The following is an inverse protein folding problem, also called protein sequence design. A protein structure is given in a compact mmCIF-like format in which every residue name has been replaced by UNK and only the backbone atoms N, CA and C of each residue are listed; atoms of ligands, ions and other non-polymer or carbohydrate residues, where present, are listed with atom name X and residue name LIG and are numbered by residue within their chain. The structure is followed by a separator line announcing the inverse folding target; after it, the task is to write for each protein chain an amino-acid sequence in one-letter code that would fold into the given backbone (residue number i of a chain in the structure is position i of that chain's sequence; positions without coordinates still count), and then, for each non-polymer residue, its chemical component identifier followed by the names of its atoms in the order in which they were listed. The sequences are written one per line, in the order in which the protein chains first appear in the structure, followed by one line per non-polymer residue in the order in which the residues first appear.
data_IF_966230755044
#
_entry.id   IF_966230755044
#
_cell.length_a   1.000
_cell.length_b   1.000
_cell.length_c   1.000
_cell.angle_alpha   90.00
_cell.angle_beta   90.00
_cell.angle_gamma   90.00
#
_symmetry.space_group_name_H-M   'P 1'
#
loop_
_entity.id
_entity.type
_entity.pdbx_description
1 polymer ?
#
# COMPACT_ATOMS: atom_id res chain seq x y z
N UNK A 1 -1.23 -2.24 1.93
CA UNK A 1 -1.61 -2.96 3.66
C UNK A 1 -1.49 -2.52 4.46
N UNK A 2 -1.57 -2.67 5.63
CA UNK A 2 -1.30 -1.78 6.69
C UNK A 2 -0.38 -2.32 7.56
N UNK A 3 0.80 -2.03 7.99
CA UNK A 3 1.65 -2.14 8.86
C UNK A 3 1.34 -1.73 10.31
N UNK A 4 1.11 -3.25 10.89
CA UNK A 4 0.75 -2.49 12.71
C UNK A 4 1.65 -3.35 13.62
N UNK A 5 2.35 -2.77 14.75
CA UNK A 5 3.09 -3.03 15.94
C UNK A 5 2.48 -4.21 16.49
N UNK A 6 3.03 -5.23 16.15
CA UNK A 6 2.73 -7.08 16.56
C UNK A 6 2.62 -6.75 17.77
N UNK A 7 3.37 -6.21 19.08
CA UNK A 7 2.98 -6.37 20.25
C UNK A 7 2.72 -5.65 21.15
N UNK A 8 1.21 -4.74 19.98
CA UNK A 8 0.37 -3.85 20.81
C UNK A 8 -0.88 -4.01 19.84
N UNK A 9 -0.98 -4.10 18.58
CA UNK A 9 -2.26 -4.19 18.35
C UNK A 9 -2.42 -5.89 17.97
N UNK A 10 -3.65 -6.26 18.17
CA UNK A 10 -3.58 -7.82 18.19
C UNK A 10 -4.22 -8.43 17.01
N UNK A 11 -4.37 -9.96 17.01
CA UNK A 11 -5.02 -10.49 15.35
C UNK A 11 -6.20 -10.23 15.33
N UNK A 12 -6.84 -9.34 14.50
CA UNK A 12 -8.46 -9.12 14.33
C UNK A 12 -9.13 -7.68 14.54
N UNK A 13 -8.28 -7.24 15.46
CA UNK A 13 -8.38 -5.42 15.97
C UNK A 13 -8.41 -5.14 14.75
N UNK A 14 -7.46 -4.81 13.47
CA UNK A 14 -7.82 -4.18 12.40
C UNK A 14 -7.94 -5.16 11.06
N UNK A 15 -9.04 -5.29 10.71
CA UNK A 15 -9.45 -6.55 8.98
C UNK A 15 -9.98 -5.16 7.91
N UNK A 16 -10.01 -4.47 8.38
CA UNK A 16 -10.61 -3.58 7.03
C UNK A 16 -10.20 -1.91 7.13
N UNK A 17 -9.68 -1.96 6.02
CA UNK A 17 -9.06 0.09 5.53
C UNK A 17 -9.67 0.86 6.47
N UNK A 18 -11.06 0.80 6.46
CA UNK A 18 -12.42 1.62 7.16
C UNK A 18 -12.21 1.44 8.72
N UNK A 19 -11.64 0.66 8.84
CA UNK A 19 -11.15 0.35 10.46
C UNK A 19 -10.42 1.49 11.37
N UNK A 20 -9.69 2.04 9.90
CA UNK A 20 -8.18 3.23 10.39
C UNK A 20 -9.20 4.23 10.76
N UNK A 21 -10.12 4.79 10.56
CA UNK A 21 -11.37 6.00 10.85
C UNK A 21 -11.77 5.91 12.33
N UNK A 22 -11.88 4.50 13.17
CA UNK A 22 -12.32 4.08 14.25
C UNK A 22 -11.55 5.32 14.99
N UNK A 23 -12.80 6.25 15.76
CA UNK A 23 -11.60 7.32 16.90
C UNK A 23 -10.86 6.31 18.29
N UNK A 24 -10.90 5.22 18.55
CA UNK A 24 -9.83 4.26 19.22
C UNK A 24 -8.63 4.35 18.61
N UNK A 25 -8.70 4.44 17.27
CA UNK A 25 -7.28 4.81 17.21
C UNK A 25 -6.46 6.18 17.20
N UNK A 26 -7.37 7.20 17.40
CA UNK A 26 -6.68 8.32 17.90
C UNK A 26 -5.45 8.70 18.52
N UNK A 27 -4.60 9.38 17.75
CA UNK A 27 -2.73 9.40 18.11
C UNK A 27 -2.13 8.11 17.85
N UNK A 28 -2.39 7.35 17.02
CA UNK A 28 -1.85 6.14 16.65
C UNK A 28 -1.61 5.64 15.21
N UNK A 29 -1.80 6.63 14.46
CA UNK A 29 -1.34 6.37 13.00
C UNK A 29 -0.38 7.30 12.37
N UNK A 30 0.02 6.33 11.80
CA UNK A 30 1.23 7.48 11.03
C UNK A 30 0.92 7.23 8.97
N UNK A 31 1.53 8.24 8.79
CA UNK A 31 1.03 8.50 7.53
C UNK A 31 1.90 9.07 6.42
N UNK A 32 2.47 9.08 5.31
CA UNK A 32 2.91 9.75 4.49
C UNK A 32 2.10 10.38 3.94
N UNK A 33 2.49 11.78 3.45
CA UNK A 33 1.55 13.10 2.65
C UNK A 33 0.35 11.81 1.64
N UNK A 34 -0.65 12.55 2.21
CA UNK A 34 -1.94 12.44 1.32
C UNK A 34 -2.05 12.63 -0.36
N UNK A 35 -0.86 13.33 -0.56
CA UNK A 35 -1.06 14.12 -2.10
C UNK A 35 -0.04 13.07 -2.50
N UNK A 36 0.81 12.34 -2.15
CA UNK A 36 1.32 11.05 -2.28
C UNK A 36 0.68 10.19 -3.46
N UNK A 37 1.09 9.95 -4.93
CA UNK A 37 0.20 8.91 -5.38
C UNK A 37 -0.31 7.63 -5.20
N UNK A 38 0.48 7.20 -4.51
CA UNK A 38 -0.05 5.91 -3.45
C UNK A 38 -1.40 5.76 -2.52
N UNK A 39 -1.27 6.95 -1.33
CA UNK A 39 -2.21 7.33 -0.73
C UNK A 39 -3.71 8.05 -1.70
N UNK A 40 -3.48 8.87 -2.63
CA UNK A 40 -4.23 9.38 -3.76
C UNK A 40 -4.71 7.55 -4.15
N UNK A 41 -4.63 7.36 -4.43
CA UNK A 41 -5.08 5.39 -5.35
C UNK A 41 -5.69 4.89 -3.90
N UNK A 42 -5.37 4.73 -2.67
CA UNK A 42 -5.96 4.21 -1.58
C UNK A 42 -7.51 5.51 -1.30
N UNK A 43 -7.54 6.76 -1.81
CA UNK A 43 -8.03 7.47 -1.39
C UNK A 43 -9.43 7.07 -2.84
N UNK A 44 -8.84 7.13 -3.95
CA UNK A 44 -9.64 6.90 -5.18
C UNK A 44 -10.34 5.37 -4.78
N UNK A 45 -9.87 4.50 -4.36
CA UNK A 45 -10.01 3.20 -3.71
C UNK A 45 -12.03 2.90 -3.12
N UNK A 46 -11.50 3.83 -1.99
CA UNK A 46 -12.48 4.27 -1.11
C UNK A 46 -13.38 5.49 -1.66
N UNK A 47 -12.95 6.10 -2.62
CA UNK A 47 -14.36 7.20 -3.30
C UNK A 47 -14.89 5.95 -4.39
N UNK A 48 -14.53 5.44 -5.21
CA UNK A 48 -14.93 4.22 -5.86
C UNK A 48 -15.98 3.19 -5.46
N UNK A 49 -15.75 2.67 -4.48
CA UNK A 49 -16.61 1.82 -3.32
C UNK A 49 -17.60 2.80 -2.60
N UNK A 50 -17.48 3.56 -2.21
CA UNK A 50 -18.51 4.26 -1.07
C UNK A 50 -19.10 5.80 -1.46
N UNK A 51 -18.60 6.22 -2.67
CA UNK A 51 -18.86 7.35 -3.18
C UNK A 51 -18.42 8.61 -2.27
N UNK A 52 -17.87 9.94 -3.05
CA UNK A 52 -17.84 11.06 -2.29
C UNK A 52 -18.33 11.36 -0.88
N UNK A 53 -19.42 11.14 -0.63
CA UNK A 53 -19.82 11.54 1.23
C UNK A 53 -19.00 10.55 1.98
N UNK A 54 -19.54 9.87 1.85
CA UNK A 54 -18.92 8.49 2.57
C UNK A 54 -17.22 8.37 2.41
N UNK A 55 -16.57 9.01 1.26
CA UNK A 55 -15.17 8.29 1.60
C UNK A 55 -14.34 10.00 1.92
N UNK A 56 -15.03 10.94 1.77
CA UNK A 56 -14.48 12.04 2.50
C UNK A 56 -14.56 12.04 4.33
N UNK A 57 -16.03 11.30 5.10
CA UNK A 57 -16.15 10.89 6.32
C UNK A 57 -14.80 10.29 6.76
N UNK A 58 -14.95 8.63 5.78
CA UNK A 58 -13.90 8.16 6.65
C UNK A 58 -12.54 9.02 6.27
N UNK A 59 -12.17 9.98 5.30
CA UNK A 59 -10.96 10.27 5.33
C UNK A 59 -10.53 11.48 6.64
N UNK A 60 -11.56 11.77 7.04
CA UNK A 60 -11.83 12.46 8.12
C UNK A 60 -11.57 11.95 9.25
N UNK A 61 -12.07 10.71 9.42
CA UNK A 61 -11.92 10.03 10.74
C UNK A 61 -10.22 9.34 10.78
N UNK A 62 -9.93 9.05 9.55
CA UNK A 62 -8.03 8.85 9.40
C UNK A 62 -7.78 9.81 9.94
N UNK A 63 -7.80 11.34 9.64
CA UNK A 63 -6.64 12.60 9.75
C UNK A 63 -6.80 12.09 11.58
N UNK A 64 -7.73 12.42 11.59
CA UNK A 64 -8.51 12.66 13.19
C UNK A 64 -7.18 11.40 14.00
N UNK A 65 -7.28 10.73 14.00
CA UNK A 65 -6.27 9.31 14.52
C UNK A 65 -4.85 9.64 14.29
N UNK A 66 -4.75 10.49 13.56
CA UNK A 66 -2.98 10.65 12.89
C UNK A 66 -2.31 11.18 14.16
N UNK A 67 -1.13 10.19 14.50
CA UNK A 67 -0.24 10.59 15.88
C UNK A 67 0.43 11.88 15.49
N UNK A 68 0.96 12.02 14.41
CA UNK A 68 1.56 13.42 14.14
C UNK A 68 0.89 13.76 12.47
N UNK A 69 1.10 14.82 11.74
CA UNK A 69 1.28 15.47 10.47
C UNK A 69 1.95 14.11 9.48
N UNK A 70 1.21 13.97 8.48
CA UNK A 70 1.95 13.51 7.46
C UNK A 70 2.94 14.07 7.38
N UNK A 71 4.17 12.77 6.72
CA UNK A 71 5.64 13.16 6.35
C UNK A 71 6.49 12.07 6.10
N UNK A 72 7.21 11.88 5.23
CA UNK A 72 8.38 10.96 5.22
C UNK A 72 7.38 9.85 4.02
N UNK A 73 8.20 8.69 3.89
CA UNK A 73 8.18 7.69 2.95
C UNK A 73 7.67 6.55 3.79
N UNK A 74 7.48 5.68 2.99
CA UNK A 74 6.84 4.18 3.61
C UNK A 74 7.68 3.55 4.53
N UNK A 75 9.08 3.51 4.62
CA UNK A 75 10.05 2.96 5.78
C UNK A 75 10.17 3.71 6.51
N UNK A 76 9.83 5.85 6.53
CA UNK A 76 10.02 6.40 7.61
C UNK A 76 8.46 6.03 8.50
N UNK A 77 7.81 5.28 8.03
CA UNK A 77 6.32 5.25 8.60
C UNK A 77 6.71 3.81 9.59
N UNK A 78 7.33 2.94 8.99
CA UNK A 78 7.85 1.58 9.83
C UNK A 78 8.93 1.95 10.88
N UNK A 79 9.58 2.94 10.75
CA UNK A 79 10.53 4.05 11.67
C UNK A 79 10.48 3.99 12.66
N UNK A 80 8.82 4.66 12.45
CA UNK A 80 7.95 5.45 13.36
C UNK A 80 7.43 4.36 14.54
N UNK A 81 6.90 3.50 13.66
CA UNK A 81 6.40 2.57 14.30
C UNK A 81 7.66 1.34 15.69
N UNK A 82 8.62 1.33 14.98
CA UNK A 82 9.72 1.15 15.92
C UNK A 82 9.83 2.27 16.79
N UNK A 83 9.92 2.84 16.60
CA UNK A 83 10.52 4.34 17.47
C UNK A 83 9.18 4.60 18.68
N UNK A 84 8.02 4.36 18.81
CA UNK A 84 6.96 4.24 19.24
C UNK A 84 5.96 5.53 19.12
N UNK A 85 6.09 6.46 17.95
CA UNK A 85 5.95 7.56 17.92
C UNK A 85 4.30 7.46 17.36
N UNK A 86 4.13 5.82 16.64
CA UNK A 86 2.37 5.68 16.06
C UNK A 86 2.68 3.83 16.41
N UNK A 87 1.35 2.93 15.97
CA UNK A 87 1.16 1.93 16.26
C UNK A 87 0.65 1.22 14.89
N UNK A 88 0.46 2.10 13.68
CA UNK A 88 -0.43 2.03 12.81
C UNK A 88 0.20 2.11 11.78
N UNK A 89 0.35 2.03 10.39
CA UNK A 89 0.52 2.87 8.96
C UNK A 89 0.50 2.02 8.11
N UNK A 90 0.04 3.60 7.09
CA UNK A 90 -0.51 2.30 5.43
C UNK A 90 0.80 2.53 5.03
N UNK A 91 0.99 1.06 4.09
CA UNK A 91 2.42 1.33 3.08
C UNK A 91 2.11 0.61 2.08
N UNK A 92 3.20 0.02 1.03
CA UNK A 92 2.96 -0.61 0.31
C UNK A 92 3.96 -1.70 0.88
N UNK A 93 3.56 -3.38 0.81
CA UNK A 93 3.79 -4.19 1.05
C UNK A 93 5.74 -4.14 1.17
N UNK A 94 6.03 -3.72 0.12
CA UNK A 94 7.93 -4.06 -0.77
C UNK A 94 8.31 -3.59 -0.03
N UNK A 95 8.14 -2.04 0.79
CA UNK A 95 8.99 -1.48 1.36
C UNK A 95 9.45 -2.43 2.66
N UNK A 96 8.40 -3.21 3.59
CA UNK A 96 8.49 -3.63 4.33
C UNK A 96 9.71 -5.38 4.16
N UNK A 97 9.22 -6.02 3.11
CA UNK A 97 10.30 -6.82 2.50
C UNK A 97 11.70 -6.17 2.14
N UNK A 98 11.30 -5.11 1.54
CA UNK A 98 13.41 -4.14 1.29
C UNK A 98 13.97 -4.36 3.09
N UNK A 99 13.34 -4.01 3.97
CA UNK A 99 13.55 -3.70 5.34
C UNK A 99 13.91 -4.90 6.33
N UNK A 100 13.16 -5.57 5.76
CA UNK A 100 13.02 -7.26 6.62
C UNK A 100 14.67 -7.42 6.43
N UNK A 101 14.75 -7.93 5.09
CA UNK A 101 16.36 -8.20 4.35
C UNK A 101 17.34 -6.68 3.89
N UNK A 102 17.07 -5.86 4.59
CA UNK A 102 18.38 -4.62 4.80
C UNK A 102 19.25 -5.75 4.91
N UNK A 103 20.49 -5.03 4.42
CA UNK A 103 21.98 -4.85 4.73
C UNK A 103 21.80 -4.47 6.17
N UNK A 104 21.51 -2.82 6.34
CA UNK A 104 21.44 -2.32 7.41
C UNK A 104 20.75 -2.93 8.67
N UNK A 105 21.49 -3.68 9.79
CA UNK A 105 20.84 -4.10 11.18
C UNK A 105 19.57 -3.52 11.64
N UNK A 106 19.74 -2.10 11.61
CA UNK A 106 18.69 -1.35 12.28
C UNK A 106 17.79 -1.24 11.33
N UNK A 107 17.74 -1.04 10.39
CA UNK A 107 16.42 -1.77 9.26
C UNK A 107 15.90 -2.84 9.37
N UNK A 108 16.33 -4.07 9.57
CA UNK A 108 15.52 -5.14 9.70
C UNK A 108 14.92 -4.87 11.38
N UNK A 109 15.25 -4.40 12.38
CA UNK A 109 15.20 -3.97 14.16
C UNK A 109 13.69 -3.15 13.81
N UNK A 110 13.76 -2.31 12.40
CA UNK A 110 11.89 -1.95 12.10
C UNK A 110 11.41 -2.65 11.58
N UNK A 111 11.43 -3.56 10.56
CA UNK A 111 10.71 -4.47 10.28
C UNK A 111 10.39 -5.74 11.12
N UNK A 112 11.32 -6.01 12.28
CA UNK A 112 10.86 -7.13 13.02
C UNK A 112 10.17 -6.50 14.22
N UNK A 113 9.58 -5.46 14.54
CA UNK A 113 8.44 -4.69 15.10
C UNK A 113 7.03 -4.61 14.62
N UNK A 114 6.85 -4.87 13.41
CA UNK A 114 5.70 -4.77 12.30
C UNK A 114 5.19 -6.15 12.44
N UNK A 115 4.22 -6.62 12.13
CA UNK A 115 3.14 -7.14 10.86
C UNK A 115 2.85 -6.60 9.97
N UNK A 116 2.57 -7.43 8.85
CA UNK A 116 1.38 -6.50 7.59
C UNK A 116 -0.27 -6.76 7.98
N UNK A 117 -1.00 -6.46 7.95
CA UNK A 117 -2.30 -6.78 7.85
C UNK A 117 -2.67 -6.69 5.94
N UNK A 118 -3.39 -7.20 5.33
CA UNK A 118 -3.92 -7.41 4.42
C UNK A 118 -5.57 -7.26 4.45
N UNK A 119 -6.04 -5.66 4.08
CA UNK A 119 -7.80 -5.14 4.75
C UNK A 119 -8.44 -5.84 3.51
N UNK A 120 -9.57 -6.02 4.30
CA UNK A 120 -11.14 -6.36 3.53
C UNK A 120 -10.76 -7.77 2.70
N UNK A 121 -10.60 -8.61 3.47
CA UNK A 121 -10.28 -9.83 3.47
C UNK A 121 -11.58 -10.93 3.52
N UNK A 122 -12.92 -10.20 4.45
CA UNK A 122 -13.79 -11.01 4.89
C UNK A 122 -14.57 -11.13 4.04
N UNK A 123 -15.66 -12.22 3.73
CA UNK A 123 -16.73 -12.75 2.65
C UNK A 123 -17.58 -11.10 2.89
N UNK A 124 -17.81 -10.98 1.39
CA UNK A 124 -18.57 -9.57 1.06
C UNK A 124 -17.60 -8.74 0.87
N UNK A 125 -16.65 -8.65 1.66
CA UNK A 125 -15.63 -6.93 1.79
C UNK A 125 -15.02 -7.07 0.56
N UNK A 126 -14.32 -5.65 -0.02
CA UNK A 126 -13.85 -5.51 -1.25
C UNK A 126 -12.52 -6.10 -1.60
N UNK A 127 -11.54 -6.25 -1.29
CA UNK A 127 -10.25 -7.37 -1.18
C UNK A 127 -9.22 -5.75 -0.82
N UNK A 128 -8.16 -6.00 -0.92
CA UNK A 128 -7.45 -5.09 -0.55
C UNK A 128 -6.60 -4.10 -1.73
N UNK A 129 -6.97 -2.75 -1.68
CA UNK A 129 -6.45 -1.91 -2.71
C UNK A 129 -4.99 -2.26 -3.05
N UNK A 130 -5.09 -2.98 -4.15
CA UNK A 130 -3.62 -3.11 -5.11
C UNK A 130 -3.01 -1.65 -6.21
N UNK A 131 -1.55 -1.63 -5.84
CA UNK A 131 -1.11 -0.65 -7.04
C UNK A 131 -0.09 -1.07 -7.93
N UNK A 132 0.17 -0.94 -8.80
CA UNK A 132 0.88 -1.46 -10.44
C UNK A 132 2.08 -1.11 -10.42
N UNK A 133 3.02 -1.54 -10.45
CA UNK A 133 4.50 -1.02 -11.49
C UNK A 133 4.18 -1.20 -12.58
N UNK A 134 4.52 -0.59 -13.69
CA UNK A 134 4.61 -0.21 -15.00
C UNK A 134 5.77 0.59 -15.78
N UNK A 135 5.53 0.18 -16.74
CA UNK A 135 6.12 0.63 -18.30
C UNK A 135 5.61 1.08 -19.62
N UNK A 136 6.31 2.07 -20.46
CA UNK A 136 5.86 2.32 -21.76
C UNK A 136 6.70 2.93 -22.14
N UNK A 137 6.75 2.76 -23.42
CA UNK A 137 7.30 3.28 -24.87
C UNK A 137 6.97 4.70 -25.23
N UNK A 138 8.01 5.53 -24.99
CA UNK A 138 8.02 6.91 -24.97
C UNK A 138 7.85 7.37 -26.61
N UNK A 139 6.64 8.14 -26.80
CA UNK A 139 6.22 8.81 -28.17
C UNK A 139 7.11 8.55 -28.84
N UNK A 140 8.48 9.49 -28.59
CA UNK A 140 9.49 9.86 -30.01
C UNK A 140 10.33 8.92 -29.62
N UNK A 141 10.73 8.09 -28.77
CA UNK A 141 11.92 7.17 -28.70
C UNK A 141 12.29 6.45 -30.04
N UNK A 142 13.47 6.90 -30.32
CA UNK A 142 14.08 5.98 -31.49
C UNK A 142 13.87 4.32 -31.35
N UNK A 143 14.51 3.77 -30.32
CA UNK A 143 14.45 2.39 -30.15
C UNK A 143 12.85 1.97 -29.59
N UNK A 144 11.58 1.91 -30.49
CA UNK A 144 10.88 1.36 -30.22
C UNK A 144 10.46 -0.08 -30.25
N UNK A 145 11.11 -0.85 -31.00
CA UNK A 145 11.24 -2.17 -31.43
C UNK A 145 12.30 -3.10 -30.01
N UNK A 146 13.13 -2.47 -29.65
CA UNK A 146 13.86 -2.79 -28.44
C UNK A 146 13.21 -2.63 -27.17
N UNK A 147 12.53 -1.28 -27.13
CA UNK A 147 11.51 -1.07 -25.70
C UNK A 147 10.57 -1.75 -25.94
N UNK A 148 9.43 -2.11 -26.23
CA UNK A 148 8.72 -3.00 -26.82
C UNK A 148 8.91 -4.82 -26.37
N UNK A 149 10.25 -5.44 -26.82
CA UNK A 149 11.18 -6.61 -26.44
C UNK A 149 11.17 -6.55 -24.41
N UNK A 150 11.87 -5.17 -24.38
CA UNK A 150 11.89 -5.52 -23.01
C UNK A 150 11.15 -5.27 -22.11
N UNK A 151 9.63 -4.61 -22.35
CA UNK A 151 8.34 -4.35 -21.71
C UNK A 151 7.87 -5.91 -21.24
N UNK A 152 8.03 -6.87 -22.94
CA UNK A 152 7.55 -8.28 -23.29
C UNK A 152 8.03 -9.21 -21.88
N UNK A 153 9.94 -8.70 -22.15
CA UNK A 153 10.43 -9.59 -21.36
C UNK A 153 10.33 -9.27 -19.65
N UNK A 154 9.80 -8.19 -19.35
CA UNK A 154 9.47 -7.67 -18.03
C UNK A 154 8.46 -8.37 -17.48
N UNK A 155 7.34 -8.81 -18.68
CA UNK A 155 6.37 -9.98 -18.15
C UNK A 155 6.43 -11.25 -17.95
N UNK A 156 7.73 -11.37 -18.62
CA UNK A 156 7.82 -13.13 -18.90
C UNK A 156 8.15 -14.15 -17.33
N UNK A 157 8.36 -15.39 -17.30
CA UNK A 157 8.37 -16.10 -15.97
C UNK A 157 9.69 -15.35 -14.95
N UNK A 158 11.05 -15.23 -16.03
CA UNK A 158 12.34 -15.16 -15.29
C UNK A 158 12.63 -13.72 -14.47
N UNK A 159 11.95 -12.85 -15.15
CA UNK A 159 11.54 -11.10 -14.74
C UNK A 159 10.76 -11.17 -13.62
N UNK A 160 9.31 -12.19 -13.65
CA UNK A 160 8.63 -11.64 -12.77
C UNK A 160 8.98 -12.22 -11.43
N UNK A 161 9.39 -13.19 -11.60
CA UNK A 161 10.44 -14.22 -10.72
C UNK A 161 11.42 -13.58 -9.79
N UNK A 162 11.97 -12.65 -9.86
CA UNK A 162 13.32 -11.80 -9.74
C UNK A 162 12.56 -10.36 -9.28
N UNK A 163 11.07 -9.81 -9.65
CA UNK A 163 10.73 -8.86 -8.93
C UNK A 163 10.11 -9.13 -7.63
N UNK A 164 9.62 -10.70 -7.74
CA UNK A 164 8.70 -11.33 -6.39
C UNK A 164 10.15 -11.65 -5.49
N UNK A 165 11.51 -12.00 -5.69
CA UNK A 165 12.64 -12.73 -4.91
C UNK A 165 13.67 -11.41 -4.72
N UNK A 166 13.30 -10.08 -5.02
CA UNK A 166 14.56 -8.79 -4.55
C UNK A 166 13.54 -7.58 -4.58
N UNK A 167 12.44 -7.69 -5.19
CA UNK A 167 11.53 -6.35 -5.13
C UNK A 167 10.35 -6.25 -4.00
N UNK A 168 9.97 -7.71 -3.96
CA UNK A 168 8.96 -7.84 -2.94
C UNK A 168 7.73 -8.02 -3.70
N UNK A 169 7.38 -8.03 -5.07
CA UNK A 169 6.05 -7.58 -5.85
C UNK A 169 5.95 -8.47 -6.01
N UNK A 170 4.39 -8.92 -6.44
CA UNK A 170 3.68 -9.73 -6.42
C UNK A 170 3.62 -10.10 -8.13
N UNK A 171 3.49 -10.99 -8.76
CA UNK A 171 4.06 -11.47 -10.30
C UNK A 171 2.45 -10.99 -10.81
N UNK A 172 2.46 -9.58 -11.84
CA UNK A 172 1.20 -9.45 -12.92
C UNK A 172 0.87 -10.89 -13.53
N UNK A 173 1.59 -11.44 -13.70
CA UNK A 173 1.51 -12.88 -14.86
C UNK A 173 0.68 -13.69 -13.58
N UNK A 174 -0.39 -14.45 -14.01
CA UNK A 174 -1.53 -15.29 -13.13
C UNK A 174 -0.62 -16.62 -13.02
N UNK A 175 0.26 -17.12 -13.93
CA UNK A 175 1.18 -18.49 -13.75
C UNK A 175 2.12 -18.68 -13.35
N UNK A 176 2.30 -17.64 -12.82
CA UNK A 176 3.53 -17.32 -11.59
C UNK A 176 3.42 -17.23 -10.72
N UNK A 177 3.91 -18.04 -9.40
CA UNK A 177 3.73 -18.46 -7.96
C UNK A 177 4.46 -17.24 -7.40
N UNK A 178 3.83 -16.25 -6.69
CA UNK A 178 4.38 -15.69 -5.91
C UNK A 178 5.99 -16.17 -5.06
N UNK A 179 6.58 -15.38 -4.99
CA UNK A 179 8.30 -15.74 -4.08
C UNK A 179 8.17 -16.29 -2.57
N UNK A 180 8.60 -17.29 -2.13
CA UNK A 180 8.47 -18.26 -0.99
C UNK A 180 8.33 -17.18 0.82
N UNK A 181 8.95 -15.64 0.27
CA UNK A 181 8.52 -15.07 1.53
C UNK A 181 7.28 -13.87 0.84
N UNK A 182 7.09 -13.48 -0.53
CA UNK A 182 5.64 -13.21 -0.55
C UNK A 182 4.45 -14.18 -0.15
N UNK A 183 4.50 -15.69 -0.34
CA UNK A 183 3.76 -16.31 0.14
C UNK A 183 3.67 -16.45 2.13
N UNK A 184 4.70 -16.02 2.71
CA UNK A 184 4.47 -15.89 4.16
C UNK A 184 3.78 -15.47 4.56
N UNK A 185 3.68 -14.04 4.01
CA UNK A 185 2.92 -12.61 4.37
C UNK A 185 1.65 -13.18 4.48
N UNK A 186 1.08 -14.38 4.05
CA UNK A 186 -0.72 -14.57 3.49
C UNK A 186 -1.15 -14.25 2.59
N UNK A 187 -1.99 -15.13 2.10
CA UNK A 187 -2.98 -15.16 0.80
C UNK A 187 -3.68 -13.82 0.98
N UNK A 188 -3.99 -13.12 0.03
CA UNK A 188 -5.43 -12.04 0.18
C UNK A 188 -5.96 -11.91 -1.65
N UNK A 189 -6.97 -11.58 -1.17
CA UNK A 189 -7.69 -11.23 -2.45
C UNK A 189 -7.68 -9.83 -2.63
N UNK A 190 -7.05 -9.07 -3.92
CA UNK A 190 -7.30 -8.13 -4.12
C UNK A 190 -8.79 -7.47 -4.29
N UNK A 191 -8.82 -5.61 -4.57
CA UNK A 191 -9.59 -5.01 -5.04
C UNK A 191 -10.20 -5.39 -6.09
N UNK A 192 -11.13 -5.50 -7.00
CA UNK A 192 -11.80 -5.10 -8.33
C UNK A 192 -12.00 -4.20 -8.80
N UNK A 193 -11.48 -3.06 -8.15
CA UNK A 193 -12.00 -1.86 -8.63
C UNK A 193 -10.94 -1.70 -9.79
N UNK A 194 -11.23 -1.82 -11.39
CA UNK A 194 -10.30 -1.48 -12.01
C UNK A 194 -9.34 -0.48 -12.03
N UNK A 195 -7.64 -0.06 -12.31
CA UNK A 195 -6.66 0.97 -11.93
C UNK A 195 -7.09 1.83 -13.09
N UNK A 196 -7.90 1.57 -14.19
CA UNK A 196 -8.13 3.16 -14.98
C UNK A 196 -9.60 3.37 -14.24
N UNK A 197 -10.40 3.50 -13.58
CA UNK A 197 -11.23 3.84 -12.78
C UNK A 197 -10.76 4.49 -11.59
N UNK A 198 -9.60 3.99 -10.88
CA UNK A 198 -8.81 4.79 -9.65
C UNK A 198 -8.12 5.70 -10.27
N UNK A 199 -7.25 5.76 -11.50
CA UNK A 199 -6.78 7.03 -12.46
C UNK A 199 -7.70 7.97 -12.81
N UNK A 200 -9.23 7.52 -13.27
CA UNK A 200 -10.21 8.64 -13.49
C UNK A 200 -10.87 9.67 -11.99
N UNK A 201 -10.45 8.46 -10.81
CA UNK A 201 -11.19 9.58 -9.32
C UNK A 201 -10.06 10.09 -8.89
N UNK A 202 -8.70 9.80 -9.76
CA UNK A 202 -7.39 10.60 -8.90
C UNK A 202 -7.85 12.11 -8.82
N UNK A 203 -8.06 12.80 -9.56
CA UNK A 203 -8.76 13.94 -9.44
C UNK A 203 -9.76 14.45 -8.33
N UNK A 204 -10.72 13.94 -8.57
CA UNK A 204 -11.02 14.08 -7.24
C UNK A 204 -10.57 13.67 -5.97
N UNK A 205 -10.27 12.55 -5.78
CA UNK A 205 -9.86 12.13 -4.69
C UNK A 205 -8.78 13.06 -3.92
N UNK A 206 -7.93 13.66 -4.73
CA UNK A 206 -6.35 14.69 -4.56
C UNK A 206 -7.54 16.27 -3.81
N UNK A 207 -8.84 16.51 -4.59
CA UNK A 207 -9.67 17.46 -3.55
C UNK A 207 -9.89 17.19 -2.17
N UNK A 208 -10.80 15.84 -1.83
CA UNK A 208 -10.79 15.28 -0.56
C UNK A 208 -9.52 15.59 0.18
N UNK A 209 -8.97 14.63 -0.14
CA UNK A 209 -7.19 14.73 0.52
C UNK A 209 -7.16 15.91 0.95
N UNK A 210 -7.07 17.33 0.62
CA UNK A 210 -6.42 18.89 0.34
C UNK A 210 -7.62 19.11 1.32
N UNK A 211 -9.24 18.75 1.53
CA UNK A 211 -10.41 19.03 2.36
C UNK A 211 -10.07 19.17 3.55
N UNK A 212 -9.60 17.55 3.95
CA UNK A 212 -9.14 17.01 5.07
C UNK A 212 -8.17 17.48 5.84
N UNK A 213 -7.19 17.71 5.09
CA UNK A 213 -5.97 17.84 5.30
C UNK A 213 -4.76 16.66 5.69
N UNK A 214 -5.44 15.56 4.79
CA UNK A 214 -4.31 14.60 4.93
C UNK A 214 -2.97 14.85 4.44
#
# INVERSE_FOLDING_TARGET
VIAVNKDVIKDGEITRLEDLADPKWNGQICSRPGSHVYNRGIMASVLAEYGEVKAEEWAKGLVNNFARRPQGNDRAQIKSIYEGECNIAIINNYYYGKLKFSEDPEQRKWAEKVKLVFPNQAEGDRGAHVNISGGGVAKHSKNKAEAIKLLEFLTNEKAQQLYGEINFEYPVNPNISPSKELNSWGKFREDQVPIIKIAELAPLAQKIIDRVGW
#
